data_IF_702913929912
#
_entry.id   IF_702913929912
#
_cell.length_a   1.000
_cell.length_b   1.000
_cell.length_c   1.000
_cell.angle_alpha   90.00
_cell.angle_beta   90.00
_cell.angle_gamma   90.00
#
_symmetry.space_group_name_H-M   'P 1'
#
loop_
_entity.id
_entity.type
_entity.pdbx_description
1 polymer ?
#
# COMPACT_ATOMS: atom_id res chain seq x y z
N UNK A 1 -59.22 46.71 11.48
CA UNK A 1 -58.18 46.25 12.46
C UNK A 1 -58.39 45.37 13.86
N UNK A 2 -58.46 44.09 13.70
CA UNK A 2 -58.79 43.07 14.54
C UNK A 2 -57.95 41.73 14.12
N UNK A 3 -56.57 41.71 14.69
CA UNK A 3 -55.38 40.81 14.62
C UNK A 3 -55.86 40.23 16.05
N UNK A 4 -56.16 38.82 15.35
CA UNK A 4 -55.97 37.43 16.04
C UNK A 4 -55.28 36.99 17.14
N UNK A 5 -55.49 37.06 18.83
CA UNK A 5 -54.80 36.83 19.64
C UNK A 5 -54.75 35.47 20.33
N UNK A 6 -54.70 34.35 19.16
CA UNK A 6 -55.03 33.21 19.68
C UNK A 6 -53.80 32.45 20.42
N UNK A 7 -52.72 33.00 20.20
CA UNK A 7 -51.31 32.56 21.01
C UNK A 7 -50.74 32.85 22.25
N UNK A 8 -51.01 33.48 22.67
CA UNK A 8 -51.01 34.23 24.10
C UNK A 8 -51.94 32.84 25.59
N UNK A 9 -52.93 33.09 25.15
CA UNK A 9 -53.68 32.55 26.03
C UNK A 9 -53.51 31.19 26.11
N UNK A 10 -52.79 29.95 25.54
CA UNK A 10 -52.28 28.75 25.55
C UNK A 10 -50.80 28.92 26.13
N UNK A 11 -50.14 29.29 25.84
CA UNK A 11 -48.78 29.63 26.58
C UNK A 11 -49.29 29.88 28.55
N UNK A 12 -50.06 31.40 28.50
CA UNK A 12 -50.44 31.95 29.78
C UNK A 12 -50.85 30.28 30.22
N UNK A 13 -52.06 30.00 29.85
CA UNK A 13 -52.78 28.78 30.17
C UNK A 13 -51.41 27.17 30.98
N UNK A 14 -50.79 27.21 30.01
CA UNK A 14 -49.71 25.95 30.34
C UNK A 14 -48.49 26.54 31.37
N UNK A 15 -48.11 27.59 31.46
CA UNK A 15 -47.88 28.25 32.60
C UNK A 15 -47.96 28.10 33.55
N UNK A 16 -49.46 28.09 34.04
CA UNK A 16 -50.64 28.23 35.15
C UNK A 16 -50.15 27.18 35.48
N UNK A 17 -50.66 26.22 34.85
CA UNK A 17 -51.12 24.52 34.90
C UNK A 17 -49.42 24.03 35.31
N UNK A 18 -48.32 24.56 34.51
CA UNK A 18 -47.11 23.84 35.07
C UNK A 18 -46.82 24.27 36.19
N UNK A 19 -46.85 26.04 36.86
CA UNK A 19 -46.23 26.60 37.58
C UNK A 19 -47.19 26.19 39.17
N UNK A 20 -48.65 25.82 38.43
CA UNK A 20 -49.84 25.45 39.81
C UNK A 20 -50.46 24.13 40.11
N UNK A 21 -50.02 23.20 39.31
CA UNK A 21 -50.24 21.90 39.51
C UNK A 21 -49.38 20.92 39.09
N UNK A 22 -49.01 20.15 40.13
CA UNK A 22 -48.09 19.11 40.36
C UNK A 22 -48.60 18.43 39.94
N UNK A 23 -49.82 17.31 39.70
CA UNK A 23 -50.28 16.48 38.50
C UNK A 23 -50.55 16.74 37.33
N UNK A 24 -50.34 18.13 37.04
CA UNK A 24 -50.23 18.26 35.30
C UNK A 24 -48.93 18.26 35.15
N UNK A 25 -47.98 18.84 35.60
CA UNK A 25 -46.69 18.74 35.83
C UNK A 25 -45.71 16.85 35.89
N UNK A 26 -46.67 16.06 36.82
CA UNK A 26 -46.43 14.88 36.78
C UNK A 26 -46.59 14.38 35.74
N UNK A 27 -47.88 14.26 35.26
CA UNK A 27 -48.68 13.98 33.79
C UNK A 27 -47.76 14.23 32.30
N UNK A 28 -46.92 15.51 32.11
CA UNK A 28 -45.90 15.90 31.31
C UNK A 28 -44.73 14.70 31.32
N UNK A 29 -44.59 14.61 32.63
CA UNK A 29 -42.97 14.07 32.76
C UNK A 29 -43.09 12.23 32.29
N UNK A 30 -44.19 12.25 33.02
CA UNK A 30 -44.29 10.39 33.00
C UNK A 30 -45.11 9.83 32.02
N UNK A 31 -46.10 10.52 31.27
CA UNK A 31 -47.06 9.69 30.48
C UNK A 31 -46.09 9.64 28.97
N UNK A 32 -45.25 10.71 28.35
CA UNK A 32 -44.11 10.45 26.73
C UNK A 32 -43.53 9.47 27.59
N UNK A 33 -42.49 9.35 28.86
CA UNK A 33 -42.05 7.80 28.89
C UNK A 33 -43.18 6.62 29.36
N UNK A 34 -43.91 6.80 29.95
CA UNK A 34 -44.47 5.47 29.51
C UNK A 34 -45.15 4.75 28.36
N UNK A 35 -45.35 6.37 27.48
CA UNK A 35 -46.21 6.07 25.98
C UNK A 35 -44.32 5.35 25.48
N UNK A 36 -43.24 5.98 25.32
CA UNK A 36 -42.48 5.23 25.15
C UNK A 36 -42.06 3.98 25.41
N UNK A 37 -42.29 3.72 26.77
CA UNK A 37 -42.41 2.31 27.09
C UNK A 37 -43.23 1.22 26.78
N UNK A 38 -44.46 1.73 26.49
CA UNK A 38 -45.30 0.96 25.93
C UNK A 38 -45.52 0.55 24.33
N UNK A 39 -44.62 2.21 23.66
CA UNK A 39 -44.42 1.57 22.41
C UNK A 39 -43.11 0.71 21.96
N UNK A 40 -42.10 1.16 22.87
CA UNK A 40 -41.16 -0.32 23.11
C UNK A 40 -41.95 -2.03 23.50
N UNK A 41 -42.59 -1.93 24.24
CA UNK A 41 -42.81 -2.90 25.03
C UNK A 41 -44.30 -3.58 23.77
N UNK A 42 -44.97 -2.74 22.77
CA UNK A 42 -45.37 -3.22 21.88
C UNK A 42 -44.74 -3.97 20.78
N UNK A 43 -43.64 -3.08 20.30
CA UNK A 43 -42.67 -3.34 19.36
C UNK A 43 -42.03 -4.42 19.47
N UNK A 44 -41.35 -4.67 20.82
CA UNK A 44 -40.66 -6.13 21.62
C UNK A 44 -41.94 -7.31 20.85
N UNK A 45 -43.30 -7.21 21.77
CA UNK A 45 -43.89 -8.18 21.43
C UNK A 45 -44.66 -8.30 20.22
N UNK A 46 -44.50 -7.71 19.22
CA UNK A 46 -45.06 -7.89 18.00
C UNK A 46 -44.00 -8.50 17.11
N UNK A 47 -42.39 -7.78 17.31
CA UNK A 47 -41.54 -8.36 16.01
C UNK A 47 -41.41 -10.22 16.49
N UNK A 48 -41.76 -10.42 17.69
CA UNK A 48 -41.41 -11.90 18.28
C UNK A 48 -39.69 -12.18 17.37
N UNK A 49 -38.91 -11.40 18.33
CA UNK A 49 -37.85 -11.34 17.92
C UNK A 49 -36.94 -13.13 17.81
N UNK A 50 -36.94 -13.36 16.99
CA UNK A 50 -36.69 -14.54 16.31
C UNK A 50 -34.89 -14.86 17.10
N UNK A 51 -34.46 -14.28 17.82
CA UNK A 51 -33.09 -14.48 18.53
C UNK A 51 -33.37 -14.11 20.03
N UNK A 52 -33.15 -14.74 20.91
CA UNK A 52 -32.40 -14.08 22.27
C UNK A 52 -31.95 -12.93 22.34
N UNK A 53 -32.21 -12.29 22.97
CA UNK A 53 -32.06 -10.45 23.20
C UNK A 53 -30.55 -10.75 23.86
N UNK A 54 -29.57 -10.34 23.98
CA UNK A 54 -28.26 -10.29 24.21
C UNK A 54 -27.45 -11.83 24.55
N UNK A 55 -28.29 -12.62 23.64
CA UNK A 55 -26.69 -13.85 22.94
C UNK A 55 -26.08 -13.36 21.95
N UNK A 56 -24.77 -12.95 22.17
CA UNK A 56 -23.45 -12.96 21.49
C UNK A 56 -24.35 -13.76 20.25
N UNK A 57 -24.18 -13.38 18.89
CA UNK A 57 -24.49 -14.55 17.24
C UNK A 57 -23.69 -15.35 17.71
N UNK A 58 -22.71 -15.25 18.02
CA UNK A 58 -21.59 -16.46 18.08
C UNK A 58 -20.89 -17.21 19.75
N UNK A 59 -21.29 -17.97 19.90
CA UNK A 59 -19.92 -18.23 21.11
C UNK A 59 -18.26 -18.26 20.45
N UNK A 60 -18.04 -17.92 21.84
CA UNK A 60 -16.03 -18.27 21.13
C UNK A 60 -15.39 -20.26 21.11
N UNK A 61 -16.66 -20.56 21.42
CA UNK A 61 -16.48 -22.39 21.14
C UNK A 61 -16.92 -22.49 19.77
N UNK A 62 -17.73 -21.62 19.36
CA UNK A 62 -18.16 -22.14 18.12
C UNK A 62 -17.11 -21.24 17.30
N UNK A 63 -16.66 -20.15 17.35
CA UNK A 63 -15.32 -19.27 16.55
C UNK A 63 -14.49 -20.40 16.50
N UNK A 64 -14.21 -20.64 17.65
CA UNK A 64 -12.69 -21.51 17.62
C UNK A 64 -12.71 -22.83 16.97
N UNK A 65 -14.07 -23.55 16.65
CA UNK A 65 -14.08 -24.48 16.13
C UNK A 65 -14.30 -24.37 14.78
N UNK A 66 -14.80 -23.48 14.04
CA UNK A 66 -14.64 -22.96 13.04
C UNK A 66 -13.09 -22.23 12.30
N UNK A 67 -12.43 -21.57 13.23
CA UNK A 67 -10.90 -21.46 12.80
C UNK A 67 -10.36 -22.85 12.71
N UNK A 68 -10.65 -23.72 13.46
CA UNK A 68 -10.07 -25.01 13.33
C UNK A 68 -10.55 -26.06 11.94
N UNK A 69 -11.74 -25.85 11.57
CA UNK A 69 -12.65 -26.03 10.62
C UNK A 69 -11.55 -25.25 9.20
N UNK A 70 -11.95 -23.83 9.20
CA UNK A 70 -10.90 -23.05 8.26
C UNK A 70 -9.52 -23.48 8.11
N UNK A 71 -8.84 -23.59 8.90
CA UNK A 71 -6.55 -24.26 9.28
C UNK A 71 -6.87 -25.70 8.68
N UNK A 72 -7.92 -26.96 8.52
CA UNK A 72 -7.67 -28.04 8.24
C UNK A 72 -8.23 -27.85 6.64
N UNK A 73 -9.23 -27.05 6.20
CA UNK A 73 -9.77 -26.95 4.94
C UNK A 73 -8.40 -26.05 4.24
N UNK A 74 -7.74 -25.16 4.76
CA UNK A 74 -7.41 -23.83 3.93
C UNK A 74 -5.76 -24.40 3.99
N UNK A 75 -5.47 -25.05 5.11
CA UNK A 75 -3.82 -25.32 4.87
C UNK A 75 -3.71 -27.18 4.71
N UNK A 76 -4.73 -27.33 4.94
CA UNK A 76 -4.24 -29.83 4.80
C UNK A 76 -5.10 -29.86 3.44
N UNK A 77 -5.87 -29.21 2.84
CA UNK A 77 -7.19 -29.45 1.89
C UNK A 77 -8.14 -30.41 2.41
N UNK A 78 -8.68 -30.31 4.04
CA UNK A 78 -9.41 -31.49 4.32
C UNK A 78 -10.84 -31.08 3.48
N UNK A 79 -11.36 -31.57 2.69
CA UNK A 79 -12.60 -31.78 2.52
C UNK A 79 -13.99 -31.60 3.43
N UNK A 80 -13.47 -32.43 4.14
CA UNK A 80 -14.49 -33.11 4.91
C UNK A 80 -14.86 -31.64 5.75
N UNK A 81 -13.34 -31.08 6.14
CA UNK A 81 -13.36 -29.93 7.12
C UNK A 81 -14.34 -28.47 6.31
N UNK A 82 -13.85 -28.38 5.02
CA UNK A 82 -14.56 -27.90 4.31
C UNK A 82 -15.74 -27.61 4.15
N UNK A 83 -16.74 -28.53 4.35
CA UNK A 83 -17.91 -29.10 3.89
C UNK A 83 -18.78 -29.01 5.35
N UNK A 84 -17.98 -28.92 6.21
CA UNK A 84 -19.16 -28.93 7.31
C UNK A 84 -18.74 -27.02 7.88
N UNK A 85 -17.57 -26.61 7.37
CA UNK A 85 -17.47 -25.21 7.78
C UNK A 85 -18.70 -24.13 6.83
N UNK A 86 -18.65 -25.04 5.40
CA UNK A 86 -19.35 -24.00 4.54
C UNK A 86 -21.27 -24.50 5.35
N UNK A 87 -21.47 -25.82 5.80
CA UNK A 87 -22.81 -26.15 6.33
C UNK A 87 -23.15 -25.24 7.42
N UNK A 88 -21.85 -24.69 8.08
CA UNK A 88 -22.34 -23.76 9.25
C UNK A 88 -22.85 -22.44 8.94
N UNK A 89 -21.70 -22.41 7.88
CA UNK A 89 -21.92 -20.76 6.87
C UNK A 89 -23.16 -20.71 6.41
N UNK A 90 -24.14 -22.14 5.70
CA UNK A 90 -25.14 -22.23 5.29
C UNK A 90 -26.59 -22.17 6.19
N UNK A 91 -26.15 -22.19 7.52
CA UNK A 91 -26.92 -22.34 8.52
C UNK A 91 -27.21 -21.27 9.02
N UNK A 92 -26.27 -20.29 8.85
CA UNK A 92 -26.15 -18.60 9.35
C UNK A 92 -24.87 -18.90 10.56
N UNK A 93 -24.35 -19.68 11.08
CA UNK A 93 -23.12 -19.18 12.03
C UNK A 93 -22.62 -18.19 11.11
N UNK A 94 -21.96 -17.12 12.34
CA UNK A 94 -21.60 -15.65 11.91
C UNK A 94 -19.64 -15.90 11.66
N UNK A 95 -19.04 -17.13 12.59
CA UNK A 95 -17.54 -16.97 12.20
C UNK A 95 -17.88 -17.92 11.19
N UNK A 96 -18.80 -19.00 11.20
CA UNK A 96 -18.46 -19.50 9.97
C UNK A 96 -18.58 -19.10 8.20
N UNK A 97 -19.30 -18.45 8.19
CA UNK A 97 -19.92 -17.19 7.60
C UNK A 97 -18.16 -16.34 6.88
N UNK A 98 -18.08 -15.87 7.73
CA UNK A 98 -16.75 -15.02 7.83
C UNK A 98 -15.49 -15.99 7.36
N UNK A 99 -15.02 -17.06 8.11
CA UNK A 99 -14.21 -17.96 7.56
C UNK A 99 -14.29 -18.75 6.67
N UNK A 100 -15.27 -18.65 6.16
CA UNK A 100 -15.90 -19.13 4.65
C UNK A 100 -15.44 -18.05 3.45
N UNK A 101 -15.85 -16.69 4.07
CA UNK A 101 -15.09 -15.25 3.24
C UNK A 101 -13.66 -15.48 3.22
N UNK A 102 -13.27 -15.68 4.30
CA UNK A 102 -11.04 -16.36 4.13
C UNK A 102 -11.35 -16.76 3.56
N UNK A 103 -11.86 -18.07 3.29
CA UNK A 103 -11.51 -19.26 1.97
C UNK A 103 -11.26 -18.37 0.56
N UNK A 104 -12.28 -17.84 0.03
CA UNK A 104 -12.60 -17.15 -1.08
C UNK A 104 -11.85 -15.90 -1.03
N UNK A 105 -11.95 -14.93 -0.25
CA UNK A 105 -10.53 -13.89 -0.06
C UNK A 105 -9.13 -14.09 -1.17
N UNK A 106 -9.31 -13.32 -2.49
CA UNK A 106 -8.12 -13.74 -2.58
C UNK A 106 -6.31 -13.47 -2.27
N UNK A 107 -6.48 -12.28 -1.14
CA UNK A 107 -5.27 -11.80 -0.61
C UNK A 107 -5.31 -13.61 0.84
N UNK A 108 -5.91 -13.72 1.66
CA UNK A 108 -6.40 -15.07 2.71
C UNK A 108 -5.79 -16.30 1.66
N UNK A 109 -6.57 -16.14 0.39
CA UNK A 109 -6.90 -17.52 0.06
C UNK A 109 -5.25 -18.47 -0.53
N UNK A 110 -4.45 -16.98 -0.56
CA UNK A 110 -3.03 -17.11 -0.98
C UNK A 110 -2.02 -18.07 0.06
N UNK A 111 -2.66 -18.15 1.04
CA UNK A 111 -2.22 -17.84 2.36
C UNK A 111 -2.43 -19.40 2.68
N UNK A 112 -3.46 -19.95 2.14
CA UNK A 112 -4.28 -21.46 2.08
C UNK A 112 -3.64 -22.19 1.32
N UNK A 113 -2.20 -22.73 1.25
CA UNK A 113 -2.10 -23.69 -0.19
C UNK A 113 -2.95 -24.66 -0.63
N UNK A 114 -3.39 -25.31 0.32
CA UNK A 114 -4.22 -26.53 -0.48
C UNK A 114 -5.72 -25.81 -0.07
N UNK A 115 -5.98 -24.46 -0.24
CA UNK A 115 -7.52 -23.95 -0.41
C UNK A 115 -8.10 -24.97 -1.37
N UNK A 116 -9.12 -25.79 -1.25
CA UNK A 116 -10.42 -26.69 -2.22
C UNK A 116 -11.08 -25.71 -2.75
N UNK A 117 -10.88 -24.16 -2.64
CA UNK A 117 -12.10 -23.43 -3.52
C UNK A 117 -10.97 -22.28 -4.47
N UNK A 118 -10.91 -21.99 -5.35
CA UNK A 118 -10.58 -20.63 -6.08
C UNK A 118 -10.96 -19.88 -5.69
N UNK A 119 -10.01 -18.68 -5.38
CA UNK A 119 -10.22 -17.15 -4.88
C UNK A 119 -11.38 -16.47 -5.97
N UNK A 120 -11.84 -15.72 -5.04
CA UNK A 120 -13.33 -14.90 -5.74
C UNK A 120 -13.67 -14.03 -4.63
N UNK A 121 -13.55 -13.17 -5.03
CA UNK A 121 -13.90 -11.48 -4.12
C UNK A 121 -15.20 -11.62 -3.92
N UNK A 122 -15.95 -11.68 -5.24
CA UNK A 122 -17.75 -11.38 -5.46
C UNK A 122 -18.49 -12.58 -4.37
N UNK A 123 -17.48 -13.60 -4.05
CA UNK A 123 -18.79 -14.84 -3.14
C UNK A 123 -17.82 -14.29 -1.59
N UNK A 124 -16.39 -14.08 -1.76
CA UNK A 124 -16.38 -13.90 -0.25
C UNK A 124 -16.99 -12.11 0.21
N UNK A 125 -17.24 -11.05 -0.31
CA UNK A 125 -18.00 -10.02 0.40
C UNK A 125 -19.35 -10.90 0.31
N UNK A 126 -19.94 -11.48 -0.29
CA UNK A 126 -20.73 -12.38 -0.13
C UNK A 126 -21.20 -13.01 1.43
N UNK A 127 -20.25 -13.45 1.40
CA UNK A 127 -20.20 -14.63 2.67
C UNK A 127 -19.75 -13.53 4.05
N UNK A 128 -18.97 -12.27 4.09
CA UNK A 128 -18.41 -11.22 4.96
C UNK A 128 -19.98 -10.40 5.02
N UNK A 129 -20.62 -9.99 4.41
CA UNK A 129 -21.66 -9.16 4.44
C UNK A 129 -21.93 -8.73 5.52
N UNK A 130 -23.45 -10.27 6.05
CA UNK A 130 -23.96 -10.54 7.41
C UNK A 130 -23.45 -10.78 8.07
N UNK A 131 -22.34 -11.19 9.04
CA UNK A 131 -20.95 -10.85 9.43
C UNK A 131 -20.81 -9.64 10.13
N UNK A 132 -20.19 -9.08 9.27
CA UNK A 132 -19.64 -7.78 9.15
C UNK A 132 -20.68 -6.44 9.71
N UNK A 133 -21.83 -6.33 9.38
CA UNK A 133 -23.51 -6.08 9.80
C UNK A 133 -23.46 -6.62 10.82
N UNK A 134 -23.77 -7.64 11.36
CA UNK A 134 -23.46 -8.05 12.63
C UNK A 134 -22.47 -7.61 13.87
N UNK A 135 -21.06 -6.60 13.46
CA UNK A 135 -20.06 -6.28 14.22
C UNK A 135 -19.29 -7.48 14.49
N UNK A 136 -18.80 -8.37 13.42
CA UNK A 136 -17.74 -9.63 13.24
C UNK A 136 -16.60 -8.95 13.07
N UNK A 137 -15.43 -8.87 13.88
CA UNK A 137 -14.56 -7.70 13.45
C UNK A 137 -13.73 -8.35 12.34
N UNK A 138 -13.11 -9.85 12.37
CA UNK A 138 -12.78 -10.46 10.83
C UNK A 138 -13.08 -10.00 9.54
N UNK A 139 -14.90 -10.40 9.67
CA UNK A 139 -15.61 -10.07 8.39
C UNK A 139 -15.55 -8.31 8.12
N UNK A 140 -15.56 -7.33 9.02
CA UNK A 140 -15.68 -6.00 8.84
C UNK A 140 -14.37 -5.78 8.07
N UNK A 141 -13.22 -6.36 9.01
CA UNK A 141 -11.99 -6.40 7.76
C UNK A 141 -11.84 -6.89 6.42
N UNK A 142 -12.13 -8.02 6.42
CA UNK A 142 -12.45 -8.66 5.06
C UNK A 142 -13.42 -7.56 4.12
N UNK A 143 -14.35 -6.89 4.31
CA UNK A 143 -15.03 -6.21 3.43
C UNK A 143 -14.37 -5.11 3.34
N UNK A 144 -13.57 -4.56 4.05
CA UNK A 144 -12.64 -3.15 4.13
C UNK A 144 -11.73 -3.19 2.84
N UNK A 145 -10.89 -4.23 3.22
CA UNK A 145 -9.74 -5.21 2.37
C UNK A 145 -10.10 -5.14 0.98
N UNK A 146 -11.40 -6.00 0.77
CA UNK A 146 -12.03 -6.10 -0.64
C UNK A 146 -12.60 -5.02 -1.11
N UNK A 147 -12.90 -4.16 -0.54
CA UNK A 147 -13.59 -2.96 -0.92
C UNK A 147 -13.26 -2.04 -1.19
N UNK A 148 -11.59 -1.63 -0.58
CA UNK A 148 -10.72 -0.78 -0.58
C UNK A 148 -9.93 -0.87 -1.66
N UNK A 149 -10.04 -2.17 -1.92
CA UNK A 149 -8.54 -2.52 -3.00
C UNK A 149 -9.19 -2.82 -4.56
N UNK A 150 -8.93 -1.38 -5.52
CA UNK A 150 -9.12 -1.36 -6.51
C UNK A 150 -8.54 -2.39 -7.47
N UNK A 151 -7.54 -3.03 -7.20
CA UNK A 151 -7.28 -4.26 -7.94
C UNK A 151 -8.12 -5.36 -7.80
N UNK A 152 -9.46 -5.19 -6.84
CA UNK A 152 -9.72 -6.52 -6.72
C UNK A 152 -11.14 -6.81 -7.97
N UNK A 153 -12.01 -5.56 -8.32
CA UNK A 153 -13.06 -5.60 -9.42
C UNK A 153 -14.25 -5.27 -8.51
N UNK A 154 -13.97 -4.66 -6.88
CA UNK A 154 -15.36 -5.01 -6.58
C UNK A 154 -15.20 -3.81 -5.17
N UNK A 155 -14.58 -2.35 -6.04
CA UNK A 155 -14.10 -1.46 -5.25
C UNK A 155 -15.42 -0.66 -5.20
N UNK A 156 -15.70 -0.11 -3.89
CA UNK A 156 -16.55 1.09 -3.36
C UNK A 156 -16.35 1.18 -2.32
N UNK A 157 -15.53 2.51 -2.55
CA UNK A 157 -15.01 3.57 -1.54
C UNK A 157 -15.75 4.00 -0.21
N UNK A 158 -16.84 4.08 0.02
CA UNK A 158 -17.87 4.49 0.53
C UNK A 158 -18.50 3.50 1.52
N UNK A 159 -18.65 2.14 0.80
CA UNK A 159 -18.94 1.12 1.68
C UNK A 159 -17.74 0.57 2.64
N UNK A 160 -16.70 0.64 1.92
CA UNK A 160 -15.21 -0.08 2.43
C UNK A 160 -14.93 0.91 3.56
N UNK A 161 -15.03 2.39 3.25
CA UNK A 161 -14.58 3.01 4.71
C UNK A 161 -15.24 2.85 5.78
N UNK A 162 -16.90 2.64 5.54
CA UNK A 162 -17.93 2.60 6.58
C UNK A 162 -17.22 1.23 7.65
N UNK A 163 -17.25 -0.11 7.02
CA UNK A 163 -16.63 -0.78 7.50
C UNK A 163 -15.33 -1.21 8.01
N UNK A 164 -14.47 -0.49 7.35
CA UNK A 164 -12.85 0.29 8.09
C UNK A 164 -13.30 0.64 9.12
N UNK A 165 -13.81 1.75 8.98
CA UNK A 165 -14.02 2.59 10.60
C UNK A 165 -14.98 1.59 11.30
N UNK A 166 -15.93 0.98 11.45
CA UNK A 166 -16.63 0.48 12.03
C UNK A 166 -15.68 -1.27 12.62
N UNK A 167 -14.73 -1.69 11.80
CA UNK A 167 -13.71 -2.68 12.26
C UNK A 167 -12.98 -1.61 13.33
N UNK A 168 -11.85 -0.37 12.80
CA UNK A 168 -11.64 0.31 14.05
C UNK A 168 -11.92 0.33 15.14
N UNK A 169 -13.56 1.25 15.32
CA UNK A 169 -13.86 1.00 16.23
C UNK A 169 -14.26 -0.01 17.63
N UNK A 170 -14.13 -1.52 16.68
CA UNK A 170 -14.66 -2.76 17.41
C UNK A 170 -13.59 -2.85 18.82
N UNK A 171 -14.34 -2.71 19.28
CA UNK A 171 -12.96 -3.20 20.87
C UNK A 171 -13.00 -4.48 21.19
N UNK A 172 -13.42 -5.31 20.09
CA UNK A 172 -13.02 -7.06 20.47
C UNK A 172 -11.39 -6.93 19.28
N UNK A 173 -11.87 -5.96 18.09
CA UNK A 173 -10.77 -5.81 16.97
C UNK A 173 -9.31 -4.86 17.61
N UNK A 174 -9.62 -4.40 18.79
CA UNK A 174 -8.28 -3.26 19.36
C UNK A 174 -7.58 -4.61 20.43
N UNK A 175 -8.61 -5.27 21.37
CA UNK A 175 -7.90 -6.29 22.36
C UNK A 175 -7.40 -8.00 21.90
N UNK A 176 -7.84 -8.20 20.25
CA UNK A 176 -7.11 -9.10 19.72
C UNK A 176 -6.14 -8.81 18.78
N UNK A 177 -6.03 -7.65 18.94
CA UNK A 177 -4.74 -7.01 17.99
C UNK A 177 -4.79 -7.30 16.52
N UNK A 178 -6.65 -7.06 15.60
CA UNK A 178 -6.49 -7.38 14.45
C UNK A 178 -6.16 -6.11 13.78
N UNK A 179 -5.86 -5.18 14.60
CA UNK A 179 -5.04 -3.87 13.97
C UNK A 179 -3.62 -3.89 13.76
N UNK A 180 -2.91 -5.36 14.11
CA UNK A 180 -1.67 -5.65 13.32
C UNK A 180 -1.86 -5.91 12.02
N UNK A 181 -2.75 -6.19 11.29
CA UNK A 181 -3.20 -5.55 10.02
C UNK A 181 -2.89 -4.58 8.85
N UNK A 182 -1.69 -4.07 9.33
CA UNK A 182 -1.34 -2.51 8.85
C UNK A 182 -2.07 -2.28 7.06
N UNK A 183 -2.44 -3.40 6.44
CA UNK A 183 -3.16 -3.15 5.10
C UNK A 183 -4.12 -2.93 5.32
N UNK A 184 -5.23 -2.72 6.47
CA UNK A 184 -6.37 -2.84 6.74
C UNK A 184 -6.13 -1.18 7.27
N UNK A 185 -5.71 -0.70 8.32
CA UNK A 185 -4.98 0.73 8.70
C UNK A 185 -4.72 1.53 7.78
N UNK A 186 -3.74 1.20 6.62
CA UNK A 186 -3.43 1.37 5.36
C UNK A 186 -4.37 2.21 4.72
N UNK A 187 -6.01 1.52 4.63
CA UNK A 187 -7.09 1.61 3.72
C UNK A 187 -7.93 2.55 4.72
N UNK A 188 -7.72 2.67 5.75
CA UNK A 188 -9.08 3.29 6.58
C UNK A 188 -8.20 4.63 6.90
N UNK A 189 -7.10 5.10 6.55
CA UNK A 189 -6.59 5.86 6.56
C UNK A 189 -6.49 7.11 5.38
N UNK A 190 -6.62 5.64 3.94
CA UNK A 190 -7.20 6.58 3.03
C UNK A 190 -8.46 7.31 3.33
N UNK A 191 -9.59 7.08 3.45
CA UNK A 191 -10.50 6.90 4.20
C UNK A 191 -10.82 8.71 4.42
N UNK A 192 -10.15 9.17 5.21
CA UNK A 192 -9.60 10.71 5.69
C UNK A 192 -9.77 11.63 5.24
N UNK A 193 -9.07 10.99 3.45
CA UNK A 193 -7.79 12.19 2.69
C UNK A 193 -8.91 11.71 1.61
N UNK A 194 -9.50 10.95 1.03
CA UNK A 194 -10.71 10.96 -0.30
C UNK A 194 -11.61 11.45 0.32
N UNK A 195 -12.22 12.33 -0.07
CA UNK A 195 -13.46 13.44 -0.27
C UNK A 195 -14.89 12.84 -0.75
N UNK A 196 -14.28 11.41 -1.87
CA UNK A 196 -15.78 10.71 -1.95
C UNK A 196 -15.97 9.67 -0.92
N UNK A 197 -14.98 9.51 0.37
CA UNK A 197 -15.44 8.40 0.91
C UNK A 197 -16.56 8.75 1.90
N UNK A 198 -17.22 9.36 1.98
CA UNK A 198 -18.25 9.19 2.75
C UNK A 198 -18.06 9.89 4.49
N UNK A 199 -16.28 10.19 4.40
CA UNK A 199 -15.66 10.56 6.05
C UNK A 199 -15.15 11.41 5.60
N UNK A 200 -15.55 12.57 7.02
CA UNK A 200 -15.49 13.75 6.71
C UNK A 200 -14.09 13.68 6.99
N UNK A 201 -13.45 14.70 5.45
CA UNK A 201 -11.62 15.46 5.69
C UNK A 201 -11.04 15.30 6.83
N UNK A 202 -9.75 14.24 7.29
CA UNK A 202 -9.31 14.63 8.68
C UNK A 202 -8.00 14.20 8.14
N UNK A 203 -6.99 15.05 7.64
CA UNK A 203 -5.82 14.46 7.41
C UNK A 203 -4.88 14.28 8.62
N UNK A 204 -5.14 14.79 9.63
CA UNK A 204 -4.37 14.56 10.90
C UNK A 204 -4.57 13.26 11.38
N UNK A 205 -5.65 12.96 11.50
CA UNK A 205 -6.09 11.53 11.86
C UNK A 205 -5.81 10.62 11.13
N UNK A 206 -5.75 10.56 9.88
CA UNK A 206 -5.38 9.47 8.76
C UNK A 206 -3.32 9.86 8.76
N UNK A 207 -2.98 10.51 9.08
CA UNK A 207 -1.88 10.78 10.13
C UNK A 207 -1.34 9.78 10.98
N UNK A 208 -2.36 10.39 12.19
CA UNK A 208 -2.36 9.24 13.26
C UNK A 208 -2.35 7.90 12.92
N UNK A 209 -2.95 7.35 12.29
CA UNK A 209 -3.20 6.02 11.80
C UNK A 209 -2.07 5.26 11.28
N UNK A 210 -1.18 5.96 10.13
CA UNK A 210 -0.10 5.97 9.43
C UNK A 210 0.75 5.80 10.42
N UNK A 211 0.99 6.76 11.45
CA UNK A 211 2.31 6.60 12.25
C UNK A 211 2.21 5.70 13.41
N UNK A 212 0.59 5.35 13.64
CA UNK A 212 1.02 4.19 14.26
C UNK A 212 1.34 2.49 13.94
N UNK A 213 0.81 2.71 12.57
CA UNK A 213 0.74 1.53 11.69
C UNK A 213 3.04 1.69 11.64
N UNK A 214 3.72 2.43 11.44
CA UNK A 214 4.54 2.47 11.02
C UNK A 214 5.68 2.30 12.74
N UNK A 215 5.10 2.87 13.83
CA UNK A 215 5.48 2.82 14.70
C UNK A 215 5.55 1.18 15.35
N UNK A 216 4.17 0.19 14.91
CA UNK A 216 4.07 -0.96 14.74
C UNK A 216 5.29 -1.86 14.04
N UNK A 217 6.43 -1.06 13.65
CA UNK A 217 7.37 -2.04 13.09
C UNK A 217 6.89 -2.78 12.30
N UNK A 218 5.82 -2.64 11.29
CA UNK A 218 5.22 -3.55 9.94
C UNK A 218 6.67 -3.49 9.19
N UNK A 219 7.71 -4.16 8.75
CA UNK A 219 8.57 -4.08 7.23
C UNK A 219 8.26 -3.35 6.20
N UNK A 220 6.79 -4.22 5.47
CA UNK A 220 6.24 -4.33 4.79
C UNK A 220 5.59 -2.56 4.32
N UNK A 221 5.02 -2.37 5.52
CA UNK A 221 4.11 -1.25 5.76
C UNK A 221 5.18 0.65 5.63
N UNK A 222 6.26 -0.17 6.39
CA UNK A 222 7.00 0.90 6.37
C UNK A 222 7.81 1.48 5.20
N UNK A 223 7.68 0.51 4.56
CA UNK A 223 9.12 0.28 3.23
C UNK A 223 7.83 1.03 2.27
N UNK A 224 6.05 0.35 1.72
CA UNK A 224 5.48 0.85 1.11
C UNK A 224 4.78 2.20 1.38
N UNK A 225 4.66 2.86 2.98
CA UNK A 225 4.49 4.14 3.13
C UNK A 225 5.48 5.09 2.60
N UNK A 226 6.78 4.76 3.04
CA UNK A 226 8.04 5.52 2.73
C UNK A 226 7.87 5.82 1.13
N UNK A 227 7.77 4.80 0.15
CA UNK A 227 7.89 5.03 -1.26
C UNK A 227 6.84 5.47 -1.35
N UNK A 228 5.64 5.32 -0.99
CA UNK A 228 4.48 6.39 -1.79
C UNK A 228 4.23 7.52 -0.97
N UNK A 229 4.66 7.71 -0.21
CA UNK A 229 4.84 9.24 0.63
C UNK A 229 4.81 10.25 -0.26
N UNK A 230 5.54 10.23 -1.38
CA UNK A 230 5.45 11.34 -2.71
C UNK A 230 4.05 11.38 -3.55
N UNK A 231 3.37 10.34 -3.43
CA UNK A 231 1.58 10.26 -3.80
C UNK A 231 0.61 10.66 -3.24
N UNK A 232 0.93 10.82 -1.65
CA UNK A 232 -0.06 11.26 -1.29
C UNK A 232 0.07 12.66 -1.11
N UNK A 233 -1.53 13.17 -0.43
CA UNK A 233 -1.82 14.30 -0.66
C UNK A 233 -0.75 15.26 0.51
N UNK A 234 -0.61 16.30 -0.10
CA UNK A 234 -0.25 17.33 0.58
C UNK A 234 -0.49 18.15 1.92
N UNK A 235 -1.72 17.61 2.49
CA UNK A 235 -2.10 18.29 3.57
C UNK A 235 -1.71 16.78 4.63
N UNK A 236 -1.76 14.96 3.70
CA UNK A 236 -1.49 14.40 4.59
C UNK A 236 -0.30 14.31 5.01
N UNK A 237 1.22 14.46 3.96
CA UNK A 237 2.47 14.49 4.64
C UNK A 237 2.89 15.26 5.03
N UNK A 238 1.98 16.84 5.48
CA UNK A 238 2.31 17.82 6.26
C UNK A 238 1.66 17.82 7.46
N UNK A 239 0.55 16.58 8.11
CA UNK A 239 0.42 16.28 9.18
C UNK A 239 1.26 14.94 9.55
N UNK A 240 1.89 14.59 8.90
CA UNK A 240 2.82 13.53 8.96
C UNK A 240 4.10 14.08 9.34
N UNK A 241 4.59 14.87 8.98
CA UNK A 241 5.51 15.64 8.98
C UNK A 241 5.35 16.36 10.47
N UNK A 242 4.18 17.02 10.85
CA UNK A 242 3.96 17.56 12.31
C UNK A 242 3.93 16.26 13.21
N UNK A 243 3.50 15.73 12.91
CA UNK A 243 3.89 14.00 13.85
C UNK A 243 4.94 13.54 14.05
N UNK A 244 6.13 13.74 13.14
CA UNK A 244 7.44 13.07 12.82
C UNK A 244 7.71 14.29 13.79
N UNK A 245 7.70 15.45 13.64
CA UNK A 245 8.43 16.66 14.55
C UNK A 245 7.87 16.61 15.98
N UNK A 246 6.88 16.72 16.52
CA UNK A 246 6.46 16.48 18.14
C UNK A 246 6.85 15.23 18.51
N UNK A 247 7.31 14.20 17.88
CA UNK A 247 7.94 13.52 18.41
C UNK A 247 9.89 13.11 18.24
N UNK A 248 9.79 14.06 17.67
CA UNK A 248 11.48 14.60 17.53
C UNK A 248 12.29 13.84 16.49
N UNK A 249 11.54 13.48 15.54
CA UNK A 249 12.26 12.39 14.45
C UNK A 249 12.18 13.51 13.26
N UNK A 250 11.68 14.70 12.80
CA UNK A 250 11.66 15.65 11.94
C UNK A 250 11.95 16.95 12.15
N UNK A 251 12.61 17.64 11.49
CA UNK A 251 13.23 19.10 12.04
C UNK A 251 13.00 20.38 10.73
N UNK A 252 12.42 19.28 9.73
CA UNK A 252 12.19 20.57 8.41
C UNK A 252 10.29 20.97 8.99
N UNK A 253 10.11 22.18 8.01
CA UNK A 253 8.87 22.60 7.53
C UNK A 253 7.94 21.13 7.85
N UNK A 254 7.24 21.09 8.05
CA UNK A 254 5.71 20.65 7.34
C UNK A 254 5.12 21.17 6.60
N UNK A 255 5.38 21.25 5.31
CA UNK A 255 5.14 21.60 4.34
C UNK A 255 4.32 20.91 3.17
N UNK A 256 4.17 19.62 3.44
CA UNK A 256 3.37 18.43 2.66
C UNK A 256 4.29 18.23 1.71
N UNK A 257 5.91 18.24 1.31
CA UNK A 257 6.54 17.54 0.69
C UNK A 257 7.23 16.29 0.93
N UNK A 258 7.00 15.19 0.33
CA UNK A 258 7.73 14.01 0.57
C UNK A 258 9.24 13.87 0.36
N UNK A 259 10.46 15.11 1.21
CA UNK A 259 11.92 15.04 0.80
C UNK A 259 12.33 13.74 1.21
N UNK A 260 13.68 13.67 1.07
CA UNK A 260 14.45 12.56 1.43
C UNK A 260 14.37 12.55 2.82
N UNK A 261 14.40 14.11 3.78
CA UNK A 261 14.29 14.01 5.27
C UNK A 261 13.15 13.62 5.57
N UNK A 262 12.01 13.93 5.01
CA UNK A 262 10.61 13.01 5.55
C UNK A 262 10.41 11.61 5.59
N UNK A 263 11.30 11.09 4.43
CA UNK A 263 11.21 9.87 4.00
C UNK A 263 12.38 9.18 5.67
N UNK A 264 13.52 9.44 5.70
CA UNK A 264 14.66 9.26 6.86
C UNK A 264 14.01 9.51 8.36
N UNK A 265 12.73 10.06 8.31
CA UNK A 265 12.42 10.39 9.29
C UNK A 265 11.43 9.60 9.79
N UNK A 266 10.90 9.02 9.20
CA UNK A 266 9.07 7.66 8.77
C UNK A 266 10.72 6.47 9.46
N UNK A 267 11.36 6.32 8.54
CA UNK A 267 12.16 5.21 8.54
C UNK A 267 12.97 5.13 9.95
N UNK A 268 13.34 6.61 11.01
CA UNK A 268 13.70 6.32 12.30
C UNK A 268 12.54 6.34 12.69
N UNK A 269 11.71 6.49 13.35
CA UNK A 269 10.18 5.93 13.79
C UNK A 269 10.28 4.85 13.60
N UNK A 270 10.42 4.06 12.50
CA UNK A 270 10.00 2.50 11.92
C UNK A 270 11.21 1.83 13.25
N UNK A 271 12.82 2.17 13.46
CA UNK A 271 13.97 2.18 14.21
C UNK A 271 14.67 1.24 13.19
N UNK A 272 14.17 1.50 11.32
CA UNK A 272 15.11 1.45 10.94
C UNK A 272 16.33 2.50 10.86
N UNK A 273 16.64 3.36 11.02
CA UNK A 273 18.14 4.38 10.93
C UNK A 273 18.41 4.16 12.25
N UNK A 274 19.66 4.76 12.89
CA UNK A 274 20.29 5.00 14.13
C UNK A 274 20.23 6.21 14.57
N UNK A 275 19.67 6.38 15.43
CA UNK A 275 19.36 7.76 16.24
C UNK A 275 19.10 8.69 15.93
N UNK A 276 18.42 9.84 16.57
CA UNK A 276 18.24 11.32 16.02
C UNK A 276 19.50 11.52 16.05
N UNK A 277 19.36 12.80 14.63
CA UNK A 277 20.55 13.38 14.41
C UNK A 277 20.91 14.97 15.35
N UNK A 278 21.54 14.92 15.98
CA UNK A 278 22.45 15.66 16.34
C UNK A 278 22.94 17.10 15.74
N UNK A 279 22.72 17.87 15.30
CA UNK A 279 22.68 19.37 14.55
C UNK A 279 24.61 19.20 14.62
N UNK A 280 25.54 19.14 14.42
CA UNK A 280 27.09 20.07 14.40
C UNK A 280 26.78 21.24 13.57
N UNK A 281 27.00 22.21 14.42
CA UNK A 281 27.89 23.44 13.39
C UNK A 281 26.89 24.58 13.20
N UNK A 282 26.99 25.23 14.07
CA UNK A 282 26.60 27.36 13.45
C UNK A 282 27.92 27.38 13.43
N UNK A 283 28.15 27.77 12.04
CA UNK A 283 29.53 27.71 11.73
C UNK A 283 29.60 29.15 10.53
N UNK A 284 29.28 30.31 10.81
CA UNK A 284 29.36 30.87 10.08
C UNK A 284 30.37 31.28 8.98
N UNK A 285 31.07 31.38 7.91
CA UNK A 285 32.64 32.31 7.08
C UNK A 285 31.78 33.24 6.59
N UNK A 286 32.75 34.15 7.19
CA UNK A 286 33.72 34.86 6.56
C UNK A 286 33.47 35.42 5.14
N UNK A 287 33.60 36.94 5.32
CA UNK A 287 32.96 37.88 4.22
C UNK A 287 35.07 37.96 3.96
N UNK A 288 35.21 37.53 2.36
CA UNK A 288 35.96 37.89 1.65
C UNK A 288 35.79 38.70 0.23
N UNK A 289 36.04 39.87 0.14
CA UNK A 289 36.16 40.79 -0.88
C UNK A 289 36.85 40.69 -1.46
N UNK A 290 37.08 40.27 -2.79
CA UNK A 290 38.06 40.57 -3.82
C UNK A 290 38.25 41.55 -5.27
N UNK A 291 38.72 42.23 -5.49
CA UNK A 291 39.97 42.66 -6.51
C UNK A 291 38.51 43.39 -7.57
N UNK A 292 38.71 44.40 -7.54
CA UNK A 292 38.12 45.70 -8.88
C UNK A 292 39.14 45.48 -9.60
N UNK A 293 38.81 44.93 -10.87
CA UNK A 293 40.11 45.38 -12.16
C UNK A 293 39.18 45.73 -13.40
N UNK A 294 39.21 46.99 -13.53
CA UNK A 294 38.18 47.74 -14.57
C UNK A 294 39.30 48.25 -15.46
N UNK A 295 39.64 47.84 -16.34
CA UNK A 295 40.06 48.13 -18.12
C UNK A 295 39.20 48.03 -19.18
N UNK A 296 38.43 48.90 -19.91
CA UNK A 296 39.23 49.84 -20.53
C UNK A 296 38.01 49.71 -21.87
N UNK A 297 37.19 50.69 -22.95
CA UNK A 297 36.42 51.11 -23.63
C UNK A 297 37.05 50.20 -25.19
N UNK A 298 36.21 49.85 -25.76
CA UNK A 298 36.21 49.05 -27.57
C UNK A 298 35.18 49.67 -28.23
N UNK A 299 35.31 50.26 -28.97
CA UNK A 299 34.36 50.71 -30.17
C UNK A 299 33.08 49.91 -30.98
N UNK A 300 31.91 49.80 -31.30
CA UNK A 300 31.29 49.28 -32.18
C UNK A 300 31.70 49.26 -33.07
N UNK A 301 31.61 47.71 -33.64
CA UNK A 301 31.79 47.13 -35.40
C UNK A 301 30.14 46.64 -35.39
N UNK A 302 29.97 47.27 -36.98
CA UNK A 302 28.26 46.32 -36.95
C UNK A 302 28.41 44.98 -37.64
N UNK A 303 27.39 44.23 -36.90
CA UNK A 303 27.25 43.06 -37.75
C UNK A 303 26.86 42.78 -39.00
N UNK A 304 27.02 41.48 -39.91
CA UNK A 304 26.26 41.25 -40.99
C UNK A 304 25.08 40.46 -40.57
N UNK A 305 24.14 40.40 -41.94
CA UNK A 305 22.94 40.09 -41.67
C UNK A 305 22.90 38.37 -40.94
N UNK A 306 22.14 37.93 -39.65
CA UNK A 306 21.84 36.95 -39.24
C UNK A 306 21.06 36.17 -40.29
N UNK A 307 21.46 34.58 -40.22
CA UNK A 307 20.87 33.66 -40.75
C UNK A 307 19.77 33.41 -39.91
N UNK A 308 18.76 32.86 -39.84
CA UNK A 308 17.47 32.48 -39.16
C UNK A 308 17.88 31.46 -38.44
N UNK A 309 18.34 31.46 -37.01
CA UNK A 309 18.63 30.31 -35.83
C UNK A 309 17.82 29.16 -36.16
N UNK A 310 18.79 27.99 -36.39
CA UNK A 310 17.88 26.81 -36.49
C UNK A 310 17.48 26.15 -35.30
N UNK A 311 16.35 26.04 -34.95
CA UNK A 311 15.23 25.69 -33.57
C UNK A 311 16.22 24.60 -33.07
N UNK A 312 16.62 25.32 -31.40
CA UNK A 312 17.11 24.25 -30.88
C UNK A 312 16.66 22.92 -30.86
N UNK A 313 17.28 21.68 -30.73
CA UNK A 313 16.84 20.63 -31.14
C UNK A 313 15.94 20.64 -29.22
N UNK A 314 14.34 19.25 -29.15
CA UNK A 314 13.99 19.58 -28.60
C UNK A 314 14.68 19.03 -27.44
N UNK A 315 14.85 19.67 -25.91
CA UNK A 315 16.05 19.09 -24.43
C UNK A 315 15.13 17.31 -24.39
N UNK A 316 16.16 16.22 -24.47
CA UNK A 316 15.59 14.96 -23.88
C UNK A 316 15.18 15.03 -22.41
N UNK A 317 14.18 14.36 -22.72
CA UNK A 317 13.27 14.63 -21.00
C UNK A 317 13.98 13.89 -19.79
N UNK A 318 14.40 14.85 -18.91
CA UNK A 318 14.53 14.42 -17.41
C UNK A 318 14.24 12.77 -17.34
N UNK A 319 15.19 12.90 -16.16
CA UNK A 319 14.99 11.06 -15.58
C UNK A 319 13.93 11.15 -14.79
N UNK A 320 13.85 11.91 -13.76
CA UNK A 320 12.08 12.18 -13.21
C UNK A 320 11.15 12.51 -14.32
N UNK A 321 11.16 13.20 -15.39
CA UNK A 321 9.76 12.80 -16.73
C UNK A 321 9.42 11.82 -16.78
N UNK A 322 11.00 10.78 -16.96
CA UNK A 322 10.80 9.62 -17.54
C UNK A 322 10.23 8.40 -16.28
N UNK A 323 10.65 8.88 -15.35
CA UNK A 323 9.86 7.48 -13.84
C UNK A 323 8.50 8.38 -13.94
N UNK A 324 7.97 9.62 -13.80
CA UNK A 324 6.75 10.34 -14.05
C UNK A 324 6.21 9.17 -14.79
N UNK A 325 6.44 9.51 -16.16
CA UNK A 325 5.76 8.85 -17.24
C UNK A 325 5.76 7.09 -17.43
N UNK A 326 6.83 6.12 -16.76
CA UNK A 326 6.25 5.23 -16.61
C UNK A 326 5.70 4.81 -15.58
N UNK A 327 5.21 5.50 -14.17
CA UNK A 327 4.88 5.04 -13.26
C UNK A 327 3.18 5.08 -13.66
N UNK A 328 2.69 6.21 -14.62
CA UNK A 328 1.59 6.54 -15.10
C UNK A 328 1.46 5.50 -16.12
N UNK A 329 2.07 4.89 -17.06
CA UNK A 329 1.89 4.12 -18.03
C UNK A 329 1.63 2.80 -17.65
N UNK A 330 1.67 2.48 -16.82
CA UNK A 330 0.82 1.33 -15.88
C UNK A 330 -1.00 1.55 -16.26
N UNK A 331 -1.58 2.60 -16.05
CA UNK A 331 -2.80 2.82 -16.32
C UNK A 331 -3.51 3.30 -17.67
N UNK A 332 -2.49 4.17 -18.05
CA UNK A 332 -2.48 5.41 -18.94
C UNK A 332 -2.17 4.81 -20.07
N UNK A 333 -3.10 4.67 -21.31
CA UNK A 333 -2.49 3.98 -22.59
C UNK A 333 -1.61 5.67 -23.57
N UNK A 334 -1.81 6.85 -23.04
CA UNK A 334 -0.99 8.11 -23.97
C UNK A 334 0.16 8.09 -23.51
N UNK A 335 0.25 7.74 -22.44
CA UNK A 335 1.80 8.09 -21.42
C UNK A 335 2.41 6.47 -21.33
N UNK A 336 1.94 5.48 -21.70
CA UNK A 336 2.55 3.96 -21.95
C UNK A 336 2.89 4.62 -23.69
N UNK A 337 2.16 4.89 -24.80
CA UNK A 337 2.45 5.19 -26.11
C UNK A 337 3.75 6.01 -26.21
N UNK A 338 3.67 7.39 -25.16
CA UNK A 338 5.07 8.64 -25.08
C UNK A 338 5.70 7.17 -24.68
N UNK A 339 6.02 6.90 -23.69
CA UNK A 339 7.29 5.78 -22.88
C UNK A 339 7.70 5.26 -24.11
N UNK A 340 6.78 4.54 -24.80
CA UNK A 340 6.83 3.43 -25.89
C UNK A 340 7.98 4.30 -27.23
N UNK A 341 7.50 5.10 -27.11
CA UNK A 341 8.05 6.28 -28.53
C UNK A 341 9.08 6.36 -28.15
N UNK A 342 9.70 7.08 -27.28
CA UNK A 342 11.12 7.55 -25.89
C UNK A 342 11.84 6.38 -26.16
N UNK A 343 11.63 5.08 -25.73
CA UNK A 343 12.31 3.72 -26.07
C UNK A 343 12.90 3.29 -27.30
N UNK A 344 11.90 3.54 -28.32
CA UNK A 344 11.93 3.11 -29.57
C UNK A 344 13.04 4.29 -30.32
N UNK A 345 12.89 5.64 -29.88
CA UNK A 345 14.10 6.47 -30.06
C UNK A 345 15.31 6.58 -29.52
N UNK A 346 15.46 5.43 -28.60
CA UNK A 346 16.79 5.22 -28.51
C UNK A 346 17.58 5.62 -26.84
N UNK A 347 16.19 6.48 -26.52
CA UNK A 347 16.79 6.99 -24.98
C UNK A 347 16.81 5.78 -23.87
N UNK A 348 18.25 5.45 -23.60
CA UNK A 348 18.35 4.60 -22.59
C UNK A 348 17.16 4.39 -20.98
N UNK A 349 17.47 5.09 -20.70
CA UNK A 349 16.55 5.59 -19.68
C UNK A 349 14.92 4.84 -20.04
N UNK A 350 14.37 5.79 -20.93
CA UNK A 350 13.28 4.67 -21.60
C UNK A 350 12.89 3.22 -21.55
N UNK A 351 14.18 3.23 -22.57
CA UNK A 351 14.18 1.82 -23.05
C UNK A 351 14.06 1.43 -21.88
N UNK A 352 14.89 1.45 -20.75
CA UNK A 352 15.08 0.32 -19.56
C UNK A 352 13.61 0.45 -18.31
N UNK A 353 13.10 1.47 -18.58
CA UNK A 353 11.43 1.59 -17.97
C UNK A 353 10.26 0.94 -18.94
N UNK A 354 10.60 0.90 -19.83
CA UNK A 354 9.51 0.44 -21.12
C UNK A 354 9.83 -1.20 -20.86
N UNK A 355 11.50 -1.30 -21.07
CA UNK A 355 11.71 -3.13 -20.47
C UNK A 355 10.79 -3.43 -19.60
N UNK A 356 11.11 -2.52 -18.60
CA UNK A 356 10.22 -3.67 -16.98
C UNK A 356 8.75 -3.25 -16.95
N UNK A 357 8.15 -2.61 -17.95
CA UNK A 357 6.31 -2.76 -18.12
C UNK A 357 6.13 -4.12 -19.02
N UNK A 358 7.50 -4.12 -20.04
CA UNK A 358 6.53 -5.70 -20.64
C UNK A 358 7.70 -6.85 -20.15
N UNK A 359 8.64 -6.41 -18.99
CA UNK A 359 8.98 -7.85 -18.13
C UNK A 359 7.39 -8.52 -17.69
N UNK A 360 7.35 -10.19 -17.98
CA UNK A 360 6.62 -11.13 -17.09
C UNK A 360 6.33 -10.47 -15.90
N UNK A 361 7.39 -10.61 -14.71
CA UNK A 361 7.84 -10.23 -13.49
C UNK A 361 6.88 -8.70 -13.11
N UNK A 362 6.43 -8.48 -13.82
CA UNK A 362 5.45 -7.13 -12.96
C UNK A 362 4.19 -7.19 -12.94
N UNK A 363 3.50 -7.92 -11.79
CA UNK A 363 2.80 -8.44 -11.58
C UNK A 363 1.12 -7.12 -11.08
N UNK A 364 1.70 -5.72 -11.17
CA UNK A 364 0.95 -4.47 -11.21
C UNK A 364 0.16 -4.54 -12.41
N UNK A 365 -0.92 -3.98 -12.63
CA UNK A 365 -2.35 -3.48 -13.12
C UNK A 365 -1.53 -3.04 -14.63
N UNK A 366 -2.00 -3.85 -15.19
CA UNK A 366 -1.15 -3.33 -16.64
C UNK A 366 -2.32 -3.10 -17.91
N UNK A 367 -1.84 -1.94 -18.50
CA UNK A 367 -2.83 -2.05 -19.98
C UNK A 367 -1.62 -2.66 -21.15
N UNK A 368 -0.69 -2.88 -20.27
CA UNK A 368 0.12 -3.29 -21.58
C UNK A 368 0.50 -4.86 -21.81
N UNK A 369 0.28 -6.09 -22.81
CA UNK A 369 0.53 -7.17 -22.45
C UNK A 369 2.37 -7.40 -22.28
N UNK A 370 2.40 -8.23 -21.09
CA UNK A 370 3.78 -8.92 -20.99
C UNK A 370 4.31 -9.10 -22.82
N UNK A 371 6.21 -8.63 -22.75
CA UNK A 371 6.72 -9.10 -24.61
C UNK A 371 8.30 -9.51 -23.32
N UNK A 372 8.31 -10.63 -23.20
CA UNK A 372 9.74 -11.25 -22.79
C UNK A 372 10.70 -10.64 -23.55
N UNK A 373 10.53 -10.83 -24.81
CA UNK A 373 12.14 -10.56 -26.07
C UNK A 373 11.97 -9.62 -26.62
N UNK A 374 10.86 -8.92 -26.34
CA UNK A 374 11.77 -6.88 -26.04
C UNK A 374 11.94 -6.71 -25.23
N UNK A 375 11.23 -6.73 -24.10
CA UNK A 375 12.18 -6.59 -22.95
C UNK A 375 13.41 -6.96 -22.42
N UNK A 376 14.31 -8.06 -22.93
CA UNK A 376 15.63 -8.83 -22.95
C UNK A 376 15.87 -8.16 -24.37
N UNK A 377 15.71 -7.56 -25.12
CA UNK A 377 16.14 -6.67 -25.86
C UNK A 377 16.55 -5.31 -25.56
N UNK A 378 16.03 -4.66 -24.97
CA UNK A 378 16.34 -3.50 -24.25
C UNK A 378 17.69 -3.72 -23.10
N UNK A 379 16.85 -4.64 -22.62
CA UNK A 379 17.90 -4.70 -21.28
C UNK A 379 19.47 -5.41 -21.52
N UNK A 380 19.71 -6.74 -22.35
CA UNK A 380 20.98 -6.85 -22.99
C UNK A 380 21.40 -5.80 -23.53
N UNK A 381 21.21 -5.11 -24.09
CA UNK A 381 21.77 -3.70 -24.73
C UNK A 381 22.30 -3.20 -23.79
N UNK A 382 21.69 -2.53 -23.00
CA UNK A 382 21.39 -1.78 -21.70
C UNK A 382 22.66 -2.33 -20.68
N UNK A 383 22.81 -3.38 -20.18
CA UNK A 383 23.68 -4.31 -19.74
C UNK A 383 24.99 -3.99 -20.29
N UNK A 384 25.17 -4.13 -21.60
CA UNK A 384 26.53 -3.50 -22.34
C UNK A 384 26.87 -2.10 -21.76
N UNK A 385 25.79 -0.92 -21.68
CA UNK A 385 26.80 0.03 -21.13
C UNK A 385 27.17 0.14 -19.65
N UNK A 386 28.37 0.74 -19.33
CA UNK A 386 28.97 0.47 -18.53
C UNK A 386 28.49 1.47 -17.02
N UNK A 387 27.08 2.29 -17.75
CA UNK A 387 26.30 3.65 -16.86
C UNK A 387 24.79 3.21 -16.06
N UNK A 388 24.99 1.75 -16.88
CA UNK A 388 23.67 1.15 -16.41
C UNK A 388 23.54 -0.06 -16.22
N UNK A 389 24.07 -0.07 -15.02
CA UNK A 389 23.84 -1.26 -13.64
C UNK A 389 22.77 -1.62 -13.44
N UNK A 390 21.24 -0.94 -13.13
CA UNK A 390 19.89 -1.93 -13.01
C UNK A 390 19.27 -2.67 -14.63
N UNK A 391 19.95 -2.35 -15.64
CA UNK A 391 19.62 -3.51 -16.49
C UNK A 391 20.01 -4.62 -16.61
N UNK A 392 21.59 -4.73 -15.97
CA UNK A 392 22.33 -5.84 -15.58
C UNK A 392 21.33 -6.90 -15.33
N UNK A 393 21.12 -6.30 -13.17
CA UNK A 393 20.28 -6.79 -12.80
C UNK A 393 18.67 -7.21 -13.12
N UNK A 394 18.16 -6.49 -13.47
CA UNK A 394 16.48 -7.03 -13.96
C UNK A 394 16.85 -7.89 -15.42
N UNK A 395 17.44 -8.35 -16.49
CA UNK A 395 18.28 -8.62 -17.27
C UNK A 395 18.25 -10.48 -16.67
N UNK A 396 19.23 -10.09 -15.28
CA UNK A 396 19.28 -11.20 -14.95
C UNK A 396 17.68 -11.86 -14.46
N UNK A 397 17.28 -10.98 -13.47
CA UNK A 397 16.19 -12.10 -13.45
C UNK A 397 14.46 -12.41 -14.74
N UNK A 398 14.97 -12.01 -15.64
CA UNK A 398 14.25 -11.66 -16.88
C UNK A 398 14.51 -13.26 -17.20
N UNK A 399 15.86 -13.75 -17.37
CA UNK A 399 16.46 -15.01 -17.71
C UNK A 399 16.03 -16.26 -16.90
N UNK A 400 16.04 -15.67 -15.47
CA UNK A 400 15.77 -16.59 -14.28
C UNK A 400 14.37 -17.05 -14.44
N UNK A 401 13.59 -16.23 -14.44
CA UNK A 401 11.65 -16.39 -14.57
C UNK A 401 11.12 -16.89 -16.13
N UNK A 402 12.14 -16.43 -17.16
CA UNK A 402 11.61 -16.60 -18.30
C UNK A 402 10.05 -15.84 -18.80
N UNK A 403 9.38 -16.74 -19.45
CA UNK A 403 7.79 -16.02 -19.94
C UNK A 403 7.70 -15.19 -20.72
N UNK A 404 6.34 -15.13 -21.39
CA UNK A 404 6.14 -14.34 -22.44
C UNK A 404 6.52 -14.10 -23.89
N UNK A 405 6.68 -15.70 -24.35
CA UNK A 405 7.80 -15.79 -25.72
C UNK A 405 9.40 -16.00 -24.96
N UNK A 406 9.29 -16.03 -23.63
CA UNK A 406 11.33 -15.85 -23.52
C UNK A 406 11.24 -17.21 -22.72
N UNK A 407 12.09 -18.21 -23.64
CA UNK A 407 12.50 -19.45 -22.19
C UNK A 407 13.46 -19.14 -21.25
N UNK A 408 13.22 -20.14 -20.49
CA UNK A 408 14.26 -19.57 -19.03
C UNK A 408 15.51 -19.84 -19.39
N UNK A 409 16.46 -19.24 -18.98
CA UNK A 409 18.32 -19.88 -19.17
C UNK A 409 18.58 -19.08 -17.75
N UNK A 410 19.25 -19.60 -16.95
CA UNK A 410 19.52 -19.89 -15.96
C UNK A 410 20.94 -19.42 -15.75
N UNK A 411 21.69 -19.91 -17.38
CA UNK A 411 23.30 -19.61 -17.60
C UNK A 411 23.54 -18.24 -17.93
N UNK A 412 22.47 -17.81 -18.84
CA UNK A 412 22.19 -16.38 -19.59
C UNK A 412 21.87 -15.54 -17.75
N UNK A 413 20.98 -16.11 -17.01
CA UNK A 413 20.55 -14.67 -15.88
C UNK A 413 22.43 -15.08 -14.66
N UNK A 414 23.03 -15.98 -14.47
CA UNK A 414 24.48 -15.81 -14.26
C UNK A 414 25.11 -15.22 -14.95
N UNK A 415 25.60 -15.53 -16.19
CA UNK A 415 25.85 -14.12 -16.57
C UNK A 415 25.88 -12.81 -16.61
N UNK A 416 24.11 -11.88 -16.30
CA UNK A 416 23.90 -11.01 -16.41
C UNK A 416 24.24 -10.28 -14.58
N UNK A 417 24.09 -12.05 -13.75
CA UNK A 417 24.40 -11.24 -12.46
C UNK A 417 25.45 -11.06 -12.10
N UNK A 418 26.57 -11.55 -12.38
CA UNK A 418 28.16 -11.10 -12.84
C UNK A 418 28.20 -9.91 -13.41
N UNK A 419 27.63 -9.39 -14.40
CA UNK A 419 27.67 -8.37 -15.23
C UNK A 419 26.99 -7.04 -14.20
N UNK A 420 26.43 -7.53 -13.34
CA UNK A 420 25.63 -6.46 -12.61
C UNK A 420 26.66 -6.52 -11.21
N UNK A 421 27.13 -6.84 -10.71
CA UNK A 421 28.17 -7.11 -9.82
C UNK A 421 29.22 -6.62 -10.26
N UNK A 422 30.03 -6.55 -11.66
CA UNK A 422 31.09 -5.75 -12.19
C UNK A 422 30.46 -5.00 -12.32
N UNK A 423 29.02 -4.01 -12.47
CA UNK A 423 28.56 -2.74 -12.33
C UNK A 423 28.65 -2.44 -11.21
N UNK A 424 29.14 -2.76 -10.53
CA UNK A 424 28.45 -2.31 -8.96
C UNK A 424 27.18 -2.12 -8.34
N UNK A 425 26.45 -3.14 -9.07
CA UNK A 425 24.58 -2.83 -8.48
C UNK A 425 24.84 -3.38 -7.46
N UNK A 426 24.23 -3.03 -6.46
CA UNK A 426 24.10 -3.12 -5.05
C UNK A 426 22.82 -4.07 -4.73
N UNK A 427 21.85 -3.81 -5.33
CA UNK A 427 20.63 -4.64 -5.75
C UNK A 427 20.32 -5.50 -6.17
N UNK A 428 21.52 -5.93 -7.29
CA UNK A 428 21.52 -7.39 -7.05
C UNK A 428 22.07 -8.38 -6.21
N UNK A 429 22.72 -8.18 -5.36
CA UNK A 429 23.25 -8.59 -3.64
C UNK A 429 22.17 -8.55 -3.07
N UNK A 430 21.47 -8.01 -3.14
CA UNK A 430 20.46 -7.63 -1.91
C UNK A 430 19.20 -8.33 -2.64
N UNK A 431 19.07 -9.06 -3.64
CA UNK A 431 18.20 -10.37 -4.36
C UNK A 431 18.81 -11.79 -4.13
N UNK A 432 20.20 -11.85 -4.47
CA UNK A 432 20.57 -13.31 -4.17
C UNK A 432 21.16 -13.42 -2.35
N UNK A 433 20.86 -12.90 -1.87
CA UNK A 433 20.36 -12.77 -0.19
C UNK A 433 18.66 -13.43 0.15
N UNK A 434 18.21 -13.46 -0.84
CA UNK A 434 16.33 -13.80 -0.97
C UNK A 434 16.60 -14.85 -1.01
N UNK A 435 17.13 -15.80 -1.55
CA UNK A 435 17.01 -17.23 -2.12
C UNK A 435 15.13 -17.18 -3.11
N UNK A 436 15.54 -16.52 -4.10
CA UNK A 436 14.32 -16.53 -4.76
C UNK A 436 14.65 -16.95 -6.11
N UNK A 437 15.49 -17.41 -6.45
CA UNK A 437 16.06 -17.69 -8.03
C UNK A 437 15.55 -19.53 -8.49
N UNK A 438 15.62 -19.58 -9.20
CA UNK A 438 14.98 -20.62 -10.01
C UNK A 438 16.23 -21.80 -9.90
N UNK A 439 15.70 -23.01 -10.41
CA UNK A 439 16.72 -24.62 -10.48
C UNK A 439 17.79 -23.99 -11.59
N UNK A 440 19.13 -24.13 -11.24
CA UNK A 440 19.91 -24.47 -12.50
C UNK A 440 20.88 -22.74 -12.06
N UNK A 441 20.26 -22.07 -11.39
CA UNK A 441 20.66 -20.49 -11.26
C UNK A 441 21.96 -20.71 -10.50
N UNK A 442 21.96 -20.95 -9.30
CA UNK A 442 22.54 -21.12 -8.33
C UNK A 442 24.07 -21.95 -8.59
N UNK A 443 23.99 -22.99 -9.38
CA UNK A 443 25.06 -24.00 -10.12
C UNK A 443 25.84 -23.37 -10.91
N UNK A 444 24.76 -22.23 -12.01
CA UNK A 444 25.43 -21.61 -13.18
C UNK A 444 26.30 -20.39 -12.51
N UNK A 445 25.74 -19.84 -11.52
CA UNK A 445 26.34 -18.55 -10.85
C UNK A 445 27.71 -18.90 -10.16
N UNK A 446 27.54 -19.86 -9.31
CA UNK A 446 28.75 -20.63 -8.77
C UNK A 446 30.03 -20.91 -9.87
N UNK A 447 29.68 -21.29 -10.62
CA UNK A 447 30.70 -22.09 -11.89
C UNK A 447 31.26 -20.85 -12.67
N UNK A 448 30.85 -19.69 -12.43
CA UNK A 448 31.10 -18.20 -12.87
C UNK A 448 31.94 -17.63 -12.48
N UNK A 449 31.47 -17.73 -11.19
CA UNK A 449 32.31 -17.39 -9.68
C UNK A 449 33.94 -17.98 -9.87
N UNK A 450 33.26 -19.18 -9.76
CA UNK A 450 34.68 -20.38 -9.52
C UNK A 450 35.50 -19.94 -10.96
N UNK A 451 35.18 -19.51 -12.52
CA UNK A 451 36.11 -19.58 -13.15
C UNK A 451 36.74 -17.93 -13.09
N UNK A 452 35.93 -17.14 -12.01
CA UNK A 452 37.06 -15.92 -11.86
C UNK A 452 37.71 -16.17 -10.85
N UNK A 453 38.17 -17.26 -10.43
CA UNK A 453 38.64 -17.54 -8.85
C UNK A 453 38.44 -17.00 -7.51
N UNK A 454 36.81 -16.89 -7.71
CA UNK A 454 36.21 -15.75 -6.37
C UNK A 454 35.53 -17.05 -5.48
N UNK A 455 35.29 -18.57 -5.94
CA UNK A 455 34.20 -19.58 -5.45
C UNK A 455 35.85 -20.48 -5.50
N UNK A 456 35.60 -21.44 -4.43
CA UNK A 456 36.45 -22.35 -4.24
C UNK A 456 35.63 -23.61 -3.22
N UNK A 457 34.55 -24.22 -3.60
CA UNK A 457 33.20 -25.00 -3.15
C UNK A 457 33.22 -25.74 -4.40
N UNK A 458 32.18 -26.71 -3.75
CA UNK A 458 31.65 -27.57 -4.76
C UNK A 458 30.27 -27.08 -5.45
N UNK A 459 30.45 -27.05 -6.83
CA UNK A 459 28.81 -25.99 -7.50
C UNK A 459 27.76 -27.00 -7.24
N UNK A 460 26.77 -26.70 -6.36
CA UNK A 460 25.93 -26.99 -5.92
C UNK A 460 24.39 -25.94 -6.51
N UNK A 461 23.40 -26.50 -7.11
CA UNK A 461 22.45 -25.85 -7.46
C UNK A 461 21.49 -25.17 -6.31
N UNK A 462 22.13 -24.80 -5.12
CA UNK A 462 21.84 -23.98 -3.84
C UNK A 462 22.32 -22.71 -3.22
N UNK A 463 21.74 -22.28 -2.78
CA UNK A 463 22.51 -20.92 -2.05
C UNK A 463 23.19 -21.00 -1.58
N UNK A 464 24.12 -20.72 -1.06
CA UNK A 464 25.20 -20.70 0.36
C UNK A 464 25.98 -19.67 0.59
N UNK A 465 26.67 -19.54 1.71
CA UNK A 465 27.35 -18.09 2.30
C UNK A 465 28.68 -18.01 1.21
N UNK A 466 29.18 -18.70 1.12
CA UNK A 466 30.37 -19.00 0.46
C UNK A 466 30.27 -18.45 -0.88
N UNK A 467 29.23 -18.46 -1.82
CA UNK A 467 28.65 -17.98 -2.76
C UNK A 467 28.24 -16.66 -2.87
N UNK A 468 27.41 -16.42 -1.52
CA UNK A 468 27.20 -14.93 -1.70
C UNK A 468 28.22 -13.94 -1.13
N UNK A 469 29.77 -14.64 -0.55
CA UNK A 469 30.80 -13.96 0.09
C UNK A 469 31.94 -13.58 -1.24
N UNK A 470 31.43 -14.75 -2.12
CA UNK A 470 32.34 -14.58 -3.71
C UNK A 470 31.74 -13.17 -4.12
N UNK A 471 30.50 -13.12 -4.27
CA UNK A 471 29.93 -11.76 -5.59
C UNK A 471 29.89 -10.75 -4.51
N UNK A 472 29.97 -11.09 -3.01
CA UNK A 472 30.51 -9.66 -1.94
C UNK A 472 31.84 -8.68 -2.87
N UNK A 473 33.06 -9.69 -2.73
CA UNK A 473 33.97 -9.97 -3.36
C UNK A 473 33.99 -9.22 -4.36
N UNK A 474 33.60 -10.15 -5.44
CA UNK A 474 33.25 -9.25 -6.79
C UNK A 474 32.67 -7.91 -6.95
N UNK A 475 31.91 -7.17 -6.03
CA UNK A 475 31.13 -6.18 -6.21
C UNK A 475 32.49 -4.95 -5.27
N UNK A 476 33.74 -5.73 -4.66
CA UNK A 476 34.33 -4.97 -3.93
C UNK A 476 34.05 -4.37 -2.69
N UNK A 477 33.16 -5.37 -2.24
CA UNK A 477 32.94 -4.98 -0.77
C UNK A 477 33.12 -6.49 -0.27
N UNK A 478 34.70 -6.47 0.67
CA UNK A 478 35.09 -7.60 1.27
C UNK A 478 34.39 -8.56 1.91
#
# INVERSE_FOLDING_TARGET
MSGVLIGTDRLRAHATLWYADARYRLAWLVLPQAAVALLAGLALALLKPAGEWGKPADSKENEKLYLDLLDKAGKDGDRAAFEKLKAGAEAGDVSARSFMGALYNPEWAALYAKNPVKPDAAKALTYYQKPADLGFPGAQRGMTELLLNRGRGQYDLKRGCRYGLAFHANPVAARNAYLDSWSTLYWIAGCYTDAESGVPRDPQKAADLYMDTVAAKLPLAVTTFTDELGRQPPDLVAAIQRNLAKRGFYTGPADGSATPQTRAAVQALAGRAAGPQTNPGTGNPGAGNSGAGNSGPGKPGTPPPATPPATPPASAPSVEALMALFKSATTNAADEAKLRSLAESGVSVAQYLYALLLSPANTEQRITAPDGLLARRYLERLAGEASFAPAAASAAFLFDIGGAGLQRDPGKAADMTIRALELKSTEILQNLEQDKWGVGFWAALQQRLADRNLYQGRVVDQRNDRTIQAARRLLGNP
#
